data_IF_892915266820
#
_entry.id   IF_892915266820
#
_cell.length_a   1.000
_cell.length_b   1.000
_cell.length_c   1.000
_cell.angle_alpha   90.00
_cell.angle_beta   90.00
_cell.angle_gamma   90.00
#
_symmetry.space_group_name_H-M   'P 1'
#
loop_
_entity.id
_entity.type
_entity.pdbx_description
1 polymer ?
#
# COMPACT_ATOMS: atom_id res chain seq x y z
N UNK A 1 -2.28 -5.89 -0.50
CA UNK A 1 -1.68 -5.56 -1.71
C UNK A 1 -2.80 -4.89 -2.49
N UNK A 2 -3.29 -3.65 -3.27
CA UNK A 2 -3.45 -2.80 -3.48
C UNK A 2 -3.04 -2.68 -5.03
N UNK A 3 -3.78 -3.02 -6.04
CA UNK A 3 -4.01 -2.91 -7.72
C UNK A 3 -4.71 -1.49 -8.41
N UNK A 4 -3.89 -1.08 -8.54
CA UNK A 4 -4.93 0.80 -9.43
C UNK A 4 -3.90 1.09 -10.47
N UNK A 5 -4.84 1.26 -11.81
CA UNK A 5 -4.15 2.01 -13.01
C UNK A 5 -3.32 3.30 -12.31
N UNK A 6 -4.54 4.07 -11.80
CA UNK A 6 -3.74 5.70 -11.69
C UNK A 6 -3.59 5.75 -9.98
N UNK A 7 -2.67 6.11 -9.58
CA UNK A 7 -2.11 6.19 -7.78
C UNK A 7 -2.70 7.55 -7.09
N UNK A 8 -3.79 7.43 -6.59
CA UNK A 8 -4.14 8.54 -5.58
C UNK A 8 -3.91 8.36 -4.17
N UNK A 9 -4.21 9.37 -3.15
CA UNK A 9 -4.06 9.44 -2.40
C UNK A 9 -5.00 8.20 -1.62
N UNK A 10 -6.00 8.05 -2.45
CA UNK A 10 -7.25 6.77 -2.04
C UNK A 10 -6.35 5.60 -1.86
N UNK A 11 -5.36 5.48 -2.71
CA UNK A 11 -4.92 3.83 -2.80
C UNK A 11 -3.91 3.75 -1.76
N UNK A 12 -3.04 4.50 -1.49
CA UNK A 12 -2.29 4.17 -0.26
C UNK A 12 -3.21 4.45 0.91
N UNK A 13 -4.16 5.15 1.03
CA UNK A 13 -5.07 4.84 2.49
C UNK A 13 -5.83 3.66 2.32
N UNK A 14 -5.87 2.85 1.15
CA UNK A 14 -6.43 1.58 1.14
C UNK A 14 -5.21 0.55 1.53
N UNK A 15 -4.13 0.39 1.10
CA UNK A 15 -3.11 -0.26 1.66
C UNK A 15 -2.76 0.01 3.01
N UNK A 16 -3.05 0.98 3.84
CA UNK A 16 -2.69 1.58 5.16
C UNK A 16 -3.69 0.73 5.58
N UNK A 17 -5.04 1.03 5.95
CA UNK A 17 -6.42 0.25 5.45
C UNK A 17 -6.29 -1.26 6.14
N UNK A 18 -5.76 -1.92 4.78
CA UNK A 18 -5.81 -3.37 4.81
C UNK A 18 -4.62 -3.73 6.11
N UNK A 19 -3.61 -3.02 6.16
CA UNK A 19 -2.48 -3.21 7.04
C UNK A 19 -2.81 -3.16 8.49
N UNK A 20 -3.85 -2.10 8.74
CA UNK A 20 -4.32 -1.84 10.26
C UNK A 20 -5.53 -2.87 10.37
N UNK A 21 -6.17 -3.19 9.91
CA UNK A 21 -7.00 -4.62 9.46
C UNK A 21 -6.23 -5.97 9.58
N UNK A 22 -5.06 -6.01 9.45
CA UNK A 22 -4.50 -7.20 9.32
C UNK A 22 -3.83 -7.14 10.78
N UNK A 23 -3.41 -5.97 11.43
CA UNK A 23 -2.76 -6.05 12.49
C UNK A 23 -3.37 -6.43 13.55
N UNK A 24 -4.97 -6.07 13.50
CA UNK A 24 -6.10 -6.13 14.59
C UNK A 24 -6.69 -7.21 14.68
N UNK A 25 -6.42 -8.10 13.18
CA UNK A 25 -7.03 -9.55 13.50
C UNK A 25 -5.82 -10.42 14.31
N UNK A 26 -5.84 -11.49 15.17
CA UNK A 26 -5.78 -12.12 15.94
C UNK A 26 -5.28 -13.55 15.35
N UNK A 27 -6.00 -14.13 13.89
CA UNK A 27 -5.85 -15.50 13.28
C UNK A 27 -4.90 -14.93 12.61
N UNK A 28 -4.31 -14.15 12.16
CA UNK A 28 -3.04 -13.59 10.95
C UNK A 28 -1.63 -13.96 11.65
N UNK A 29 -1.18 -15.32 11.73
CA UNK A 29 0.22 -15.29 12.38
C UNK A 29 1.13 -15.55 11.21
N UNK A 30 1.21 -14.22 10.93
CA UNK A 30 2.12 -13.67 9.32
C UNK A 30 2.33 -12.38 9.59
N UNK A 31 3.67 -11.64 9.10
CA UNK A 31 4.14 -10.61 8.81
C UNK A 31 3.44 -9.80 7.94
N UNK A 32 2.60 -8.86 8.02
CA UNK A 32 2.04 -7.72 7.20
C UNK A 32 2.48 -7.55 6.23
N UNK A 33 2.49 -7.60 4.94
CA UNK A 33 3.29 -6.80 3.46
C UNK A 33 2.35 -5.91 3.22
N UNK A 34 2.69 -4.48 3.04
CA UNK A 34 2.26 -3.40 2.21
C UNK A 34 2.88 -3.13 0.82
N UNK A 35 2.35 -3.66 -0.20
CA UNK A 35 2.08 -3.72 -1.59
C UNK A 35 1.64 -2.94 -2.19
N UNK A 36 1.48 -1.85 -2.92
CA UNK A 36 0.68 -1.34 -4.10
C UNK A 36 1.71 -1.52 -5.66
N UNK A 37 0.60 -2.07 -6.46
CA UNK A 37 0.66 -2.24 -7.62
C UNK A 37 -0.36 -1.17 -8.79
N UNK A 38 1.14 -0.41 -9.52
CA UNK A 38 0.56 0.60 -10.49
C UNK A 38 0.93 1.38 -11.51
N UNK A 39 0.21 1.36 -12.61
CA UNK A 39 0.50 1.73 -13.92
C UNK A 39 1.22 3.45 -14.13
N UNK A 40 0.35 4.13 -13.18
CA UNK A 40 1.21 5.45 -13.21
C UNK A 40 0.76 5.98 -11.20
N UNK A 41 2.18 7.12 -10.94
CA UNK A 41 2.35 7.27 -9.91
C UNK A 41 3.15 8.49 -9.49
N UNK A 42 2.12 9.85 -9.02
CA UNK A 42 2.99 10.51 -9.10
C UNK A 42 4.56 10.47 -7.94
N UNK A 43 5.73 11.62 -7.76
CA UNK A 43 6.83 11.53 -7.14
C UNK A 43 6.44 11.50 -5.60
N UNK A 44 5.84 12.48 -5.35
CA UNK A 44 5.02 12.81 -4.05
C UNK A 44 4.68 11.84 -3.07
N UNK A 45 3.41 10.59 -4.14
CA UNK A 45 3.01 10.04 -3.37
C UNK A 45 3.58 8.47 -3.42
N UNK A 46 4.83 8.47 -4.53
CA UNK A 46 5.63 7.81 -4.00
C UNK A 46 7.18 7.48 -3.41
N UNK A 47 7.59 8.80 -2.76
CA UNK A 47 8.01 9.29 -1.26
C UNK A 47 7.04 8.97 -0.92
N UNK A 48 6.06 9.53 -0.13
CA UNK A 48 5.03 9.10 0.80
C UNK A 48 5.11 7.64 1.23
N UNK A 49 4.96 6.57 0.02
CA UNK A 49 4.59 5.18 0.07
C UNK A 49 5.86 4.48 0.69
N UNK A 50 7.14 5.44 0.43
CA UNK A 50 8.71 5.03 0.94
C UNK A 50 8.48 5.65 2.25
N UNK A 51 8.36 6.27 2.71
CA UNK A 51 8.04 6.97 4.09
C UNK A 51 7.30 6.00 4.98
N UNK A 52 5.85 5.63 4.51
CA UNK A 52 4.94 4.67 5.08
C UNK A 52 5.45 3.16 4.93
N UNK A 53 6.70 2.84 4.33
CA UNK A 53 6.90 1.15 3.93
C UNK A 53 6.55 0.61 2.92
N UNK A 54 5.53 0.93 2.03
CA UNK A 54 5.33 0.69 1.15
C UNK A 54 5.83 0.18 0.52
N UNK A 55 5.93 -1.27 -0.09
CA UNK A 55 6.91 -1.24 -1.19
C UNK A 55 6.04 -0.98 -2.89
N UNK A 56 6.58 -0.22 -3.51
CA UNK A 56 5.65 -0.23 -5.14
C UNK A 56 5.85 -0.57 -5.83
N UNK A 57 5.57 -0.88 -6.95
CA UNK A 57 5.90 -1.85 -8.51
C UNK A 57 4.91 -1.19 -9.65
N UNK A 58 5.70 -0.48 -11.13
CA UNK A 58 5.18 -0.14 -11.61
C UNK A 58 5.58 -0.68 -12.61
N UNK A 59 3.89 -0.94 -13.43
CA UNK A 59 3.65 -2.34 -14.29
C UNK A 59 3.40 -1.49 -15.83
#
# INVERSE_FOLDING_TARGET
IEVVHDCGMRSLGQVQTYHALWLQDPKIDKPPVKVLVAETIDEDLLSSAGVQGISVFIV
#
